data_IF_437342000304
#
_entry.id   IF_437342000304
#
_cell.length_a   1.000
_cell.length_b   1.000
_cell.length_c   1.000
_cell.angle_alpha   90.00
_cell.angle_beta   90.00
_cell.angle_gamma   90.00
#
_symmetry.space_group_name_H-M   'P 1'
#
loop_
_entity.id
_entity.type
_entity.pdbx_description
1 polymer ?
#
# COMPACT_ATOMS: atom_id res chain seq x y z
N UNK A 1 -6.16 -10.96 -18.30
CA UNK A 1 -5.19 -11.74 -18.64
C UNK A 1 -4.01 -11.11 -19.11
N UNK A 2 -3.10 -10.88 -18.78
CA UNK A 2 -1.99 -10.39 -18.91
C UNK A 2 -1.13 -11.39 -20.83
N UNK A 3 -1.07 -10.23 -21.63
CA UNK A 3 -0.24 -11.28 -22.36
C UNK A 3 1.26 -10.90 -22.59
N UNK A 4 1.74 -12.05 -22.57
CA UNK A 4 3.61 -11.59 -22.44
C UNK A 4 3.92 -11.66 -23.52
N UNK A 5 4.55 -10.86 -24.17
CA UNK A 5 4.99 -10.48 -25.24
C UNK A 5 6.50 -10.51 -25.34
N UNK A 6 7.11 -11.74 -24.91
CA UNK A 6 9.16 -11.69 -24.81
C UNK A 6 10.23 -11.49 -26.26
N UNK A 7 10.32 -10.07 -26.17
CA UNK A 7 11.20 -9.56 -27.31
C UNK A 7 12.90 -9.93 -26.67
N UNK A 8 13.25 -10.40 -27.54
CA UNK A 8 15.12 -10.93 -27.50
C UNK A 8 15.37 -10.12 -28.25
N UNK A 9 16.48 -8.83 -27.53
CA UNK A 9 17.13 -7.87 -28.07
C UNK A 9 18.19 -8.23 -29.43
N UNK A 10 18.54 -10.04 -28.94
CA UNK A 10 19.51 -10.70 -30.54
C UNK A 10 18.44 -10.70 -31.76
N UNK A 11 17.01 -10.64 -31.74
CA UNK A 11 16.32 -10.83 -33.13
C UNK A 11 15.81 -9.35 -33.35
N UNK A 12 15.98 -8.36 -32.90
CA UNK A 12 15.81 -7.11 -32.94
C UNK A 12 16.51 -6.36 -34.29
N UNK A 13 16.61 -7.03 -35.45
CA UNK A 13 16.78 -6.17 -36.55
C UNK A 13 15.72 -4.80 -36.31
N UNK A 14 16.52 -4.05 -36.39
CA UNK A 14 16.24 -2.61 -36.61
C UNK A 14 14.93 -2.23 -37.15
N UNK A 15 13.60 -2.99 -37.21
CA UNK A 15 12.76 -3.08 -37.03
C UNK A 15 11.77 -1.91 -36.09
N UNK A 16 11.04 -0.71 -36.40
CA UNK A 16 10.44 -0.04 -35.32
C UNK A 16 9.11 -1.25 -35.22
N UNK A 17 8.99 -1.82 -34.22
CA UNK A 17 8.07 -2.39 -33.89
C UNK A 17 7.01 -1.30 -32.99
N UNK A 18 6.02 -0.75 -34.09
CA UNK A 18 5.07 0.01 -33.03
C UNK A 18 4.08 -1.18 -32.77
N UNK A 19 4.60 -1.55 -31.03
CA UNK A 19 3.96 -2.23 -30.70
C UNK A 19 2.94 -1.72 -29.39
N UNK A 20 1.27 -2.38 -29.89
CA UNK A 20 0.37 -1.83 -29.12
C UNK A 20 1.01 -1.86 -27.47
N UNK A 21 0.95 -0.71 -27.06
CA UNK A 21 1.53 -0.39 -25.79
C UNK A 21 -0.41 -0.16 -24.81
N UNK A 22 -1.49 -0.48 -25.70
CA UNK A 22 -2.82 -1.00 -24.44
C UNK A 22 -2.32 -1.48 -23.26
N UNK A 23 -1.11 -2.92 -23.78
CA UNK A 23 -0.76 -4.17 -22.42
C UNK A 23 0.55 -3.52 -22.43
N UNK A 24 1.40 -3.43 -21.13
CA UNK A 24 2.47 -3.53 -20.41
C UNK A 24 3.19 -4.56 -21.28
N UNK A 25 4.46 -4.27 -22.02
CA UNK A 25 5.56 -5.62 -22.26
C UNK A 25 6.80 -5.65 -21.22
N UNK A 26 7.03 -6.74 -21.37
CA UNK A 26 8.00 -7.23 -20.36
C UNK A 26 9.29 -7.28 -21.03
N UNK A 27 10.20 -6.37 -20.83
CA UNK A 27 11.59 -6.38 -21.74
C UNK A 27 12.31 -7.72 -20.59
N UNK A 28 12.54 -8.47 -21.34
CA UNK A 28 13.66 -10.04 -20.54
C UNK A 28 15.20 -9.84 -21.34
N UNK A 29 15.60 -9.92 -20.32
CA UNK A 29 17.44 -10.24 -20.94
C UNK A 29 17.73 -11.63 -20.77
N UNK A 30 17.83 -12.52 -21.04
CA UNK A 30 18.13 -13.95 -20.81
C UNK A 30 17.29 -14.65 -19.67
N UNK A 31 16.21 -14.39 -20.21
CA UNK A 31 14.79 -15.09 -19.83
C UNK A 31 14.64 -14.28 -18.19
N UNK A 32 15.17 -13.43 -17.82
CA UNK A 32 14.89 -12.61 -16.30
C UNK A 32 14.23 -11.37 -17.00
N UNK A 33 13.48 -11.00 -16.30
CA UNK A 33 13.09 -9.61 -16.47
C UNK A 33 13.47 -8.36 -15.82
N UNK A 34 13.78 -7.80 -16.92
CA UNK A 34 14.97 -6.51 -16.60
C UNK A 34 13.73 -4.71 -16.77
N UNK A 35 13.06 -4.54 -17.03
CA UNK A 35 12.24 -3.67 -17.69
C UNK A 35 10.85 -4.09 -17.76
N UNK A 36 9.65 -2.84 -17.22
CA UNK A 36 8.46 -3.06 -17.82
C UNK A 36 7.98 -1.38 -18.97
N UNK A 37 7.72 -1.89 -19.80
CA UNK A 37 7.09 -0.61 -21.06
C UNK A 37 5.80 -0.38 -20.78
N UNK A 38 5.24 0.29 -20.65
CA UNK A 38 3.73 0.69 -20.60
C UNK A 38 3.93 2.40 -21.26
N UNK A 39 2.43 2.54 -21.36
CA UNK A 39 2.10 4.00 -21.91
C UNK A 39 2.77 5.25 -21.21
N UNK A 40 2.87 6.27 -21.60
CA UNK A 40 2.96 7.61 -20.91
C UNK A 40 1.80 7.69 -20.15
N UNK A 41 0.90 7.64 -20.72
CA UNK A 41 -0.38 8.26 -20.10
C UNK A 41 -0.91 7.18 -18.77
N UNK A 42 -0.94 5.82 -19.45
CA UNK A 42 -0.89 4.65 -18.00
C UNK A 42 0.63 5.47 -16.58
N UNK A 43 1.23 5.23 -17.59
CA UNK A 43 2.60 5.49 -16.36
C UNK A 43 2.18 6.89 -15.66
N UNK A 44 1.65 8.01 -15.89
CA UNK A 44 1.30 9.21 -15.03
C UNK A 44 -0.19 8.73 -14.12
N UNK A 45 -0.98 8.48 -14.98
CA UNK A 45 -2.07 7.70 -13.83
C UNK A 45 -1.44 7.25 -12.39
N UNK A 46 -0.65 5.97 -12.64
CA UNK A 46 -0.06 5.39 -11.79
C UNK A 46 0.57 6.33 -10.46
N UNK A 47 1.48 6.84 -11.07
CA UNK A 47 2.15 8.21 -10.57
C UNK A 47 1.13 9.14 -10.13
N UNK A 48 0.22 9.82 -10.65
CA UNK A 48 -0.83 10.04 -9.60
C UNK A 48 -1.28 9.13 -8.46
N UNK A 49 -1.84 7.99 -8.81
CA UNK A 49 -2.52 7.23 -7.98
C UNK A 49 -1.87 6.97 -6.42
N UNK A 50 -0.06 6.98 -6.95
CA UNK A 50 0.86 6.64 -5.83
C UNK A 50 1.08 7.67 -5.32
N UNK A 51 0.96 8.97 -5.53
CA UNK A 51 0.97 10.57 -4.78
C UNK A 51 0.04 10.37 -3.57
N UNK A 52 -1.68 10.09 -4.52
CA UNK A 52 -2.41 10.19 -3.36
C UNK A 52 -2.55 9.68 -2.65
N UNK A 53 -2.15 8.17 -2.39
CA UNK A 53 -2.04 6.90 -1.56
C UNK A 53 -0.39 7.43 -0.38
N UNK A 54 0.41 8.16 -1.42
CA UNK A 54 1.67 8.70 -0.20
C UNK A 54 0.90 9.71 0.91
N UNK A 55 0.18 10.51 0.16
CA UNK A 55 -1.06 11.62 0.76
C UNK A 55 -1.62 11.18 2.18
N UNK A 56 -2.58 9.96 1.49
CA UNK A 56 -3.34 9.58 2.68
C UNK A 56 -2.57 8.78 3.69
N UNK A 57 -1.79 8.14 3.48
CA UNK A 57 -1.09 7.70 4.65
C UNK A 57 -0.15 8.63 5.46
N UNK A 58 0.56 9.44 5.18
CA UNK A 58 0.94 11.07 5.74
C UNK A 58 -0.18 11.47 6.53
N UNK A 59 -1.58 11.57 6.16
CA UNK A 59 -2.86 12.13 6.79
C UNK A 59 -2.72 11.19 7.91
N UNK A 60 -2.73 10.52 7.71
CA UNK A 60 -3.51 8.98 8.57
C UNK A 60 -2.27 8.80 9.73
N UNK A 61 -0.77 8.89 9.61
CA UNK A 61 0.49 9.06 10.43
C UNK A 61 -0.41 10.18 11.59
N UNK A 62 -0.09 11.29 10.51
CA UNK A 62 -0.41 12.86 11.68
C UNK A 62 -1.98 12.47 12.36
N UNK A 63 -3.08 12.24 11.89
CA UNK A 63 -3.90 11.81 12.64
C UNK A 63 -3.84 11.20 13.92
N UNK A 64 -3.39 9.60 13.69
CA UNK A 64 -3.03 9.16 15.01
C UNK A 64 -1.80 9.92 15.75
N UNK A 65 -0.38 10.38 15.59
CA UNK A 65 -0.09 11.28 16.51
C UNK A 65 -0.94 12.01 17.23
N UNK A 66 -1.97 12.68 16.58
CA UNK A 66 -2.87 13.54 17.27
C UNK A 66 -3.81 13.44 18.67
N UNK A 67 -4.20 11.58 17.79
CA UNK A 67 -5.09 11.17 18.78
C UNK A 67 -4.04 10.67 19.65
N UNK A 68 -2.59 10.12 19.78
CA UNK A 68 -1.59 9.61 20.99
C UNK A 68 -1.78 10.77 21.73
N UNK A 69 -1.22 12.43 21.15
CA UNK A 69 -1.04 13.38 22.17
C UNK A 69 -2.07 13.70 23.06
N UNK A 70 -3.79 13.54 22.15
CA UNK A 70 -4.87 13.82 23.14
C UNK A 70 -5.09 12.45 24.30
N UNK A 71 -4.55 11.56 24.01
CA UNK A 71 -4.77 10.70 24.90
C UNK A 71 -3.77 10.87 25.85
N UNK A 72 -2.55 11.07 25.79
CA UNK A 72 -1.23 11.41 26.67
C UNK A 72 -1.89 12.35 27.69
N UNK A 73 -2.59 13.54 26.35
CA UNK A 73 -2.78 14.99 27.70
C UNK A 73 -3.88 14.91 28.54
N UNK A 74 -4.92 13.80 28.24
CA UNK A 74 -5.87 13.59 28.94
C UNK A 74 -5.81 13.07 30.75
N UNK A 75 -5.73 13.86 31.54
CA UNK A 75 -5.89 13.84 33.13
C UNK A 75 -6.46 11.94 33.16
N UNK A 76 -5.74 11.31 33.52
CA UNK A 76 -5.64 9.86 33.40
C UNK A 76 -6.22 9.99 35.08
N UNK A 77 -7.48 10.08 36.17
CA UNK A 77 -7.86 10.24 36.93
C UNK A 77 -7.67 8.79 37.71
N UNK A 78 -7.73 7.84 36.34
CA UNK A 78 -7.53 6.52 36.66
C UNK A 78 -5.79 5.97 37.69
N UNK A 79 -5.98 5.50 38.46
CA UNK A 79 -4.84 4.61 38.56
C UNK A 79 -4.63 3.04 37.98
N UNK A 80 -3.40 2.84 38.19
CA UNK A 80 -3.36 1.65 37.30
C UNK A 80 -4.40 0.47 38.23
N UNK A 81 -4.43 0.17 39.32
CA UNK A 81 -5.21 -0.55 39.89
C UNK A 81 -6.99 -0.35 39.72
N UNK A 82 -7.45 0.72 39.38
CA UNK A 82 -8.57 1.50 38.65
C UNK A 82 -8.66 0.59 37.27
N UNK A 83 -8.02 0.91 36.31
CA UNK A 83 -7.87 0.69 35.02
C UNK A 83 -7.79 -1.40 35.25
N UNK A 84 -7.13 -1.61 35.76
CA UNK A 84 -7.20 -3.48 35.96
C UNK A 84 -8.58 -4.10 36.73
N UNK A 85 -9.15 -3.01 37.58
CA UNK A 85 -10.51 -3.53 38.35
C UNK A 85 -11.69 -3.19 36.95
N UNK A 86 -11.33 -1.93 36.25
CA UNK A 86 -12.65 -2.37 34.69
C UNK A 86 -12.18 -3.25 34.17
N UNK A 87 -10.88 -3.46 33.72
CA UNK A 87 -10.64 -4.95 32.59
C UNK A 87 -11.09 -5.76 33.25
N UNK A 88 -10.65 -5.96 34.51
CA UNK A 88 -10.92 -7.62 35.10
C UNK A 88 -12.15 -7.66 35.07
N UNK A 89 -13.47 -6.21 35.48
CA UNK A 89 -14.81 -6.62 35.37
C UNK A 89 -15.62 -6.99 34.23
N UNK A 90 -15.04 -6.19 33.16
CA UNK A 90 -15.31 -6.62 31.53
C UNK A 90 -15.12 -7.43 31.01
N UNK A 91 -13.83 -8.71 31.83
CA UNK A 91 -13.08 -9.87 31.18
C UNK A 91 -14.64 -10.83 32.29
N UNK A 92 -14.80 -10.90 33.53
CA UNK A 92 -15.68 -11.04 34.10
C UNK A 92 -16.93 -11.31 33.61
N UNK A 93 -17.98 -10.00 33.58
CA UNK A 93 -19.26 -9.35 32.90
C UNK A 93 -18.92 -10.59 31.63
N UNK A 94 -18.06 -10.85 30.83
CA UNK A 94 -18.81 -11.94 29.82
C UNK A 94 -18.85 -13.19 29.77
N UNK A 95 -18.54 -13.77 31.04
CA UNK A 95 -18.68 -15.07 31.31
C UNK A 95 -20.17 -15.40 32.33
N UNK A 96 -21.26 -14.13 32.45
CA UNK A 96 -22.59 -14.97 33.14
C UNK A 96 -23.52 -14.77 32.19
N UNK A 97 -23.89 -14.97 30.85
CA UNK A 97 -24.67 -16.08 30.18
C UNK A 97 -24.50 -16.89 29.71
N UNK A 98 -25.30 -17.74 30.72
CA UNK A 98 -25.87 -19.00 30.79
C UNK A 98 -26.68 -19.53 31.65
#
# INVERSE_FOLDING_TARGET
MTTTLSISEAAAVYGTAVADLQQPLILQQKGQPLAVMVSFEEYQHWRALAADEAQRRLAGWRALEELLEEVHRRPSDYTAEQIEAEISAARGGQRGTQ
#
